data_IF_117510508394
#
_entry.id   IF_117510508394
#
_cell.length_a   1.000
_cell.length_b   1.000
_cell.length_c   1.000
_cell.angle_alpha   90.00
_cell.angle_beta   90.00
_cell.angle_gamma   90.00
#
_symmetry.space_group_name_H-M   'P 1'
#
loop_
_entity.id
_entity.type
_entity.pdbx_description
1 polymer ?
#
# COMPACT_ATOMS: atom_id res chain seq x y z
N UNK A 1 41.15 -89.37 -18.30
CA UNK A 1 39.74 -88.52 -17.90
C UNK A 1 39.71 -88.13 -16.96
N UNK A 2 40.08 -87.19 -16.15
CA UNK A 2 39.57 -86.99 -14.79
C UNK A 2 39.03 -85.71 -14.59
N UNK A 3 37.65 -85.97 -14.04
CA UNK A 3 36.29 -84.67 -13.86
C UNK A 3 36.90 -83.86 -12.42
N UNK A 4 37.19 -82.90 -12.66
CA UNK A 4 37.51 -81.77 -11.75
C UNK A 4 36.10 -81.29 -11.39
N UNK A 5 35.92 -81.21 -10.36
CA UNK A 5 34.54 -80.63 -9.53
C UNK A 5 34.90 -79.17 -8.81
N UNK A 6 33.83 -78.28 -9.40
CA UNK A 6 34.47 -77.00 -8.68
C UNK A 6 33.53 -77.22 -7.60
N UNK A 7 33.55 -76.37 -6.60
CA UNK A 7 33.17 -75.87 -5.28
C UNK A 7 32.99 -74.39 -5.53
N UNK A 8 31.68 -73.96 -5.74
CA UNK A 8 31.10 -72.65 -5.57
C UNK A 8 30.68 -72.40 -3.73
N UNK A 9 31.82 -71.76 -3.29
CA UNK A 9 31.36 -71.50 -2.11
C UNK A 9 30.51 -69.58 -1.98
N UNK A 10 29.24 -69.66 -1.74
CA UNK A 10 28.63 -68.35 -1.87
C UNK A 10 29.10 -67.53 -0.58
N UNK A 11 29.46 -66.54 -0.55
CA UNK A 11 29.21 -65.61 0.61
C UNK A 11 28.39 -64.81 1.22
N UNK A 12 27.45 -64.96 1.79
CA UNK A 12 26.23 -63.66 2.60
C UNK A 12 26.83 -62.60 2.88
N UNK A 13 26.86 -61.49 2.29
CA UNK A 13 27.06 -60.28 3.21
C UNK A 13 25.53 -59.90 3.44
N UNK A 14 25.69 -59.58 4.95
CA UNK A 14 24.53 -59.17 5.62
C UNK A 14 24.47 -57.37 6.06
N UNK A 15 23.73 -57.14 5.05
CA UNK A 15 23.67 -55.46 4.60
C UNK A 15 23.10 -54.81 6.17
N UNK A 16 23.79 -54.60 7.02
CA UNK A 16 23.22 -53.67 8.60
C UNK A 16 22.77 -52.52 7.88
N UNK A 17 21.35 -52.38 7.98
CA UNK A 17 20.71 -51.07 7.81
C UNK A 17 20.77 -50.58 9.51
N UNK A 18 21.75 -49.14 8.97
CA UNK A 18 21.26 -48.40 9.77
C UNK A 18 19.86 -47.28 10.06
N UNK A 19 19.35 -47.78 11.10
CA UNK A 19 17.83 -46.81 11.20
C UNK A 19 18.77 -45.97 12.06
N UNK A 20 18.67 -44.10 11.10
CA UNK A 20 19.02 -43.21 11.65
C UNK A 20 17.67 -42.37 12.50
N UNK A 21 17.97 -42.22 13.54
CA UNK A 21 17.08 -41.42 14.18
C UNK A 21 16.99 -40.12 13.32
N UNK A 22 16.13 -39.83 12.82
CA UNK A 22 15.23 -38.55 12.55
C UNK A 22 15.56 -37.32 13.29
N UNK A 23 16.59 -36.53 13.29
CA UNK A 23 16.88 -35.26 13.98
C UNK A 23 15.81 -34.71 14.28
N UNK A 24 15.50 -34.52 15.67
CA UNK A 24 14.42 -33.56 16.05
C UNK A 24 14.06 -31.99 14.68
N UNK A 25 13.02 -31.94 14.27
CA UNK A 25 12.57 -30.90 13.62
C UNK A 25 12.97 -29.57 14.72
N UNK A 26 13.76 -28.93 13.93
CA UNK A 26 13.67 -27.60 14.63
C UNK A 26 12.54 -27.23 14.71
N UNK A 27 11.99 -26.72 15.67
CA UNK A 27 10.52 -25.63 15.85
C UNK A 27 10.98 -24.50 15.54
N UNK A 28 10.39 -24.18 14.05
CA UNK A 28 10.80 -22.76 14.35
C UNK A 28 9.95 -21.73 15.40
N UNK A 29 10.96 -21.05 16.03
CA UNK A 29 10.63 -20.64 17.37
C UNK A 29 9.79 -19.20 16.58
N UNK A 30 8.56 -19.04 16.48
CA UNK A 30 7.97 -18.25 16.46
C UNK A 30 8.15 -16.66 16.79
N UNK A 31 9.36 -16.32 16.79
CA UNK A 31 9.90 -15.12 17.07
C UNK A 31 8.64 -13.79 17.07
N UNK A 32 8.37 -13.01 18.13
CA UNK A 32 6.95 -12.59 17.82
C UNK A 32 6.94 -11.13 16.64
N UNK A 33 6.12 -11.03 16.02
CA UNK A 33 6.73 -10.21 14.90
C UNK A 33 6.77 -8.72 15.41
N UNK A 34 7.39 -7.85 15.11
CA UNK A 34 7.38 -6.46 15.61
C UNK A 34 6.06 -5.75 15.29
N UNK A 35 5.85 -5.05 16.71
CA UNK A 35 4.56 -3.91 16.79
C UNK A 35 4.66 -2.80 15.87
N UNK A 36 6.27 -2.49 15.83
CA UNK A 36 6.77 -1.11 14.97
C UNK A 36 7.84 -1.04 14.01
N UNK A 37 7.94 -0.68 12.77
CA UNK A 37 8.96 -0.72 12.03
C UNK A 37 9.44 0.85 12.00
N UNK A 38 10.77 0.58 12.06
CA UNK A 38 11.61 2.08 12.05
C UNK A 38 11.94 2.12 10.32
N UNK A 39 11.48 3.56 10.40
CA UNK A 39 11.87 4.00 9.01
C UNK A 39 13.66 4.61 9.25
N UNK A 40 13.73 4.94 8.05
CA UNK A 40 15.04 6.47 8.20
C UNK A 40 14.53 7.60 7.45
N UNK A 41 14.56 8.44 8.12
CA UNK A 41 14.54 9.60 6.85
C UNK A 41 15.80 10.18 7.23
N UNK A 42 15.63 11.22 6.30
CA UNK A 42 16.82 12.13 5.89
C UNK A 42 17.19 13.30 6.77
N UNK A 43 18.37 13.55 7.02
CA UNK A 43 18.76 14.36 8.03
C UNK A 43 17.96 15.80 7.87
N UNK A 44 17.57 16.67 9.02
CA UNK A 44 16.63 18.04 8.45
C UNK A 44 18.30 19.10 8.19
N UNK A 45 18.54 19.79 7.47
CA UNK A 45 19.49 20.51 6.53
C UNK A 45 18.84 21.48 5.28
N UNK A 46 19.80 22.06 4.86
CA UNK A 46 19.02 23.30 3.52
C UNK A 46 18.32 22.45 2.64
N UNK A 47 18.65 20.90 2.17
CA UNK A 47 17.84 20.17 1.50
C UNK A 47 16.86 19.91 1.53
N UNK A 48 16.91 19.60 3.00
CA UNK A 48 15.32 18.85 3.53
C UNK A 48 14.84 20.06 5.05
N UNK A 49 14.52 20.89 5.05
CA UNK A 49 14.24 22.03 6.33
C UNK A 49 13.39 21.20 6.95
N UNK A 50 12.34 20.62 6.40
CA UNK A 50 10.92 20.21 7.15
C UNK A 50 11.31 18.88 7.31
N UNK A 51 12.75 18.08 7.19
CA UNK A 51 12.75 17.04 7.84
C UNK A 51 11.80 15.52 6.83
N UNK A 52 12.00 14.62 7.02
CA UNK A 52 11.53 13.71 6.43
C UNK A 52 9.65 13.34 7.24
N UNK A 53 8.94 13.26 6.00
CA UNK A 53 7.40 12.64 5.98
C UNK A 53 7.15 11.89 5.08
N UNK A 54 6.00 10.77 5.84
CA UNK A 54 5.54 9.98 5.02
C UNK A 54 4.20 9.70 4.94
N UNK A 55 3.39 8.78 4.13
CA UNK A 55 2.09 9.19 3.26
C UNK A 55 1.79 7.89 3.49
N UNK A 56 2.27 7.26 2.51
CA UNK A 56 1.27 5.78 1.59
C UNK A 56 2.59 4.82 2.37
N UNK A 57 1.45 3.44 2.16
CA UNK A 57 1.95 1.93 2.08
C UNK A 57 1.33 0.89 1.39
N UNK A 58 2.40 0.30 0.46
CA UNK A 58 2.04 -0.65 -0.41
C UNK A 58 2.11 -2.34 0.56
N UNK A 59 1.18 -3.47 -0.25
CA UNK A 59 1.90 -4.51 0.34
C UNK A 59 1.83 -5.51 -0.27
N UNK A 60 3.10 -6.38 -0.42
CA UNK A 60 2.77 -7.66 -0.72
C UNK A 60 2.85 -9.01 0.00
N UNK A 61 1.44 -9.01 0.46
CA UNK A 61 0.74 -10.07 1.17
C UNK A 61 1.54 -11.42 1.27
N UNK A 62 1.41 -11.93 -0.25
CA UNK A 62 1.98 -13.28 -0.27
C UNK A 62 3.59 -13.13 -0.10
N UNK A 63 4.66 -12.31 -0.30
CA UNK A 63 6.13 -12.52 0.33
C UNK A 63 6.78 -11.59 1.53
N UNK A 64 5.35 -11.29 2.57
CA UNK A 64 5.14 -10.94 3.67
C UNK A 64 6.41 -9.55 3.79
N UNK A 65 6.22 -8.85 2.71
CA UNK A 65 6.91 -7.21 2.23
C UNK A 65 5.71 -6.44 2.46
N UNK A 66 6.59 -5.19 2.52
CA UNK A 66 5.54 -3.84 2.49
C UNK A 66 6.90 -2.79 2.22
N UNK A 67 6.27 -1.69 1.40
CA UNK A 67 6.59 -0.34 0.77
C UNK A 67 6.16 0.31 1.66
N UNK A 68 7.11 1.73 2.25
CA UNK A 68 6.36 2.82 2.77
C UNK A 68 6.71 4.24 1.75
N UNK A 69 6.43 4.79 1.41
CA UNK A 69 6.25 5.91 0.83
C UNK A 69 6.77 7.64 1.49
N UNK A 70 8.06 8.54 0.94
CA UNK A 70 8.28 9.48 1.60
C UNK A 70 7.95 10.72 0.86
N UNK A 71 6.89 11.65 1.36
CA UNK A 71 6.73 13.13 1.01
C UNK A 71 7.77 13.92 0.05
N UNK A 72 8.24 13.95 1.28
CA UNK A 72 9.79 15.02 0.92
C UNK A 72 11.13 14.10 0.17
N UNK A 73 11.32 14.69 -0.28
CA UNK A 73 12.31 14.02 -1.08
C UNK A 73 11.98 12.68 -2.25
N UNK A 74 10.95 11.75 -1.97
CA UNK A 74 10.15 10.89 -2.83
C UNK A 74 10.92 9.60 -2.36
N UNK A 75 11.70 9.17 -1.44
CA UNK A 75 12.08 8.35 -1.24
C UNK A 75 10.52 7.11 -0.70
N UNK A 76 11.65 5.57 -1.41
CA UNK A 76 10.49 4.18 -0.80
C UNK A 76 11.11 3.94 -0.11
N UNK A 77 10.69 3.36 0.98
CA UNK A 77 11.15 2.10 1.96
C UNK A 77 10.83 0.91 2.23
N UNK A 78 11.51 0.13 1.90
CA UNK A 78 11.11 -1.35 2.21
C UNK A 78 11.30 -1.84 3.55
N UNK A 79 9.89 -2.66 4.13
CA UNK A 79 10.50 -3.39 4.85
C UNK A 79 9.90 -5.18 5.07
N UNK A 80 9.85 -6.02 6.19
CA UNK A 80 9.53 -7.30 6.15
C UNK A 80 8.49 -7.44 7.36
N UNK A 81 7.61 -8.09 7.27
CA UNK A 81 6.97 -8.26 8.75
C UNK A 81 7.28 -8.92 9.75
N UNK A 82 8.59 -9.80 9.63
CA UNK A 82 9.41 -10.43 10.85
C UNK A 82 10.75 -9.02 10.98
N UNK A 83 10.71 -8.29 10.49
CA UNK A 83 11.78 -7.51 10.89
C UNK A 83 11.46 -6.08 11.43
N UNK A 84 11.96 -5.56 12.51
CA UNK A 84 11.51 -4.02 13.17
C UNK A 84 12.02 -2.97 12.18
N UNK A 85 13.50 -3.22 11.25
CA UNK A 85 14.01 -1.95 10.64
C UNK A 85 13.60 -2.60 9.35
N UNK A 86 13.66 -1.17 8.70
CA UNK A 86 13.23 -0.98 7.02
C UNK A 86 14.77 -0.89 6.83
N UNK A 87 14.83 -0.29 5.01
CA UNK A 87 15.82 0.32 4.49
C UNK A 87 15.08 0.95 3.38
N UNK A 88 15.82 2.28 2.91
CA UNK A 88 15.61 2.22 1.43
C UNK A 88 15.84 1.50 0.54
N UNK A 89 14.53 1.50 -0.59
CA UNK A 89 14.69 0.73 -1.27
C UNK A 89 14.83 0.99 -3.04
N UNK A 90 14.38 2.35 -2.93
CA UNK A 90 14.58 2.92 -3.62
C UNK A 90 14.57 4.56 -3.41
N UNK A 91 15.96 5.32 -3.91
CA UNK A 91 16.51 6.78 -4.05
C UNK A 91 15.36 7.66 -4.45
N UNK A 92 15.51 9.01 -3.77
CA UNK A 92 14.28 9.96 -3.70
C UNK A 92 15.45 11.20 -4.44
N UNK A 93 14.93 12.35 -4.52
CA UNK A 93 15.61 13.08 -4.78
C UNK A 93 15.88 13.54 -6.07
N UNK A 94 14.66 13.54 -6.76
CA UNK A 94 14.97 13.57 -8.56
C UNK A 94 15.30 12.25 -9.42
N UNK A 95 15.86 11.35 -8.38
CA UNK A 95 15.46 9.71 -9.01
C UNK A 95 14.35 9.45 -9.98
N UNK A 96 14.66 8.90 -11.04
CA UNK A 96 13.43 9.00 -12.48
C UNK A 96 12.32 10.07 -11.88
N UNK A 97 12.74 11.35 -12.01
CA UNK A 97 11.96 12.62 -11.81
C UNK A 97 11.47 12.44 -10.73
N UNK A 98 11.64 11.56 -9.52
CA UNK A 98 10.63 11.53 -8.39
C UNK A 98 11.53 12.65 -7.31
N UNK A 99 10.70 13.32 -6.52
CA UNK A 99 10.39 14.29 -5.36
C UNK A 99 9.71 14.29 -4.69
N UNK A 100 8.51 13.33 -4.62
CA UNK A 100 8.10 13.36 -3.70
C UNK A 100 6.90 11.31 -3.71
N UNK A 101 6.22 11.43 -2.99
CA UNK A 101 5.47 9.86 -3.34
C UNK A 101 4.32 9.98 -2.08
N UNK A 102 3.29 9.65 -2.36
CA UNK A 102 2.34 9.12 -1.63
C UNK A 102 1.15 7.75 -1.67
N UNK A 103 0.62 7.73 -2.22
CA UNK A 103 -0.01 6.30 -2.27
C UNK A 103 0.79 5.41 -2.80
N UNK A 104 0.50 4.52 -2.49
CA UNK A 104 1.28 3.32 -3.05
C UNK A 104 0.92 1.65 -2.57
N UNK A 105 0.70 0.82 -4.00
CA UNK A 105 0.16 -0.39 -3.74
C UNK A 105 1.48 -1.45 -4.59
N UNK A 106 0.79 -2.63 -4.34
CA UNK A 106 1.68 -3.90 -4.98
C UNK A 106 0.35 -4.52 -5.78
N UNK A 107 0.77 -5.11 -6.94
CA UNK A 107 -0.02 -6.12 -7.98
C UNK A 107 0.46 -7.56 -7.65
N UNK A 108 -0.35 -8.63 -7.94
CA UNK A 108 -0.09 -9.68 -7.94
C UNK A 108 1.43 -10.39 -8.71
N UNK A 109 1.75 -9.39 -9.40
CA UNK A 109 3.07 -9.96 -10.04
C UNK A 109 4.41 -9.22 -9.25
N UNK A 110 4.37 -8.40 -8.35
CA UNK A 110 5.07 -8.32 -6.91
C UNK A 110 5.11 -5.96 -7.78
N UNK A 111 4.52 -5.67 -9.19
CA UNK A 111 5.34 -4.35 -9.63
C UNK A 111 4.28 -3.45 -8.43
N UNK A 112 5.86 -2.47 -8.38
CA UNK A 112 5.01 -1.46 -7.43
C UNK A 112 4.60 -0.21 -7.48
N UNK A 113 3.46 0.42 -7.80
CA UNK A 113 2.59 1.49 -8.32
C UNK A 113 2.90 2.86 -7.06
N UNK A 114 3.37 4.03 -7.33
CA UNK A 114 3.45 5.01 -7.22
C UNK A 114 2.52 6.36 -7.32
N UNK A 115 2.53 6.94 -6.61
CA UNK A 115 1.32 8.37 -6.88
C UNK A 115 2.31 9.11 -6.17
N UNK A 116 2.77 10.19 -7.25
CA UNK A 116 3.47 11.04 -7.01
C UNK A 116 3.01 12.84 -6.20
N UNK A 117 1.60 12.78 -6.05
CA UNK A 117 1.17 14.08 -5.23
C UNK A 117 0.86 15.10 -6.93
N UNK A 118 1.02 16.39 -6.63
CA UNK A 118 0.75 17.19 -7.55
C UNK A 118 1.85 16.87 -8.71
N UNK A 119 1.37 17.42 -9.68
CA UNK A 119 1.74 17.06 -11.07
C UNK A 119 2.63 18.36 -11.90
N UNK A 120 2.42 19.30 -10.61
CA UNK A 120 2.97 20.81 -10.71
C UNK A 120 4.44 20.38 -10.17
N UNK A 121 5.19 19.78 -9.58
CA UNK A 121 6.71 19.48 -8.92
C UNK A 121 7.08 19.59 -10.10
N UNK A 122 7.79 20.48 -11.34
CA UNK A 122 8.25 21.17 -12.97
C UNK A 122 7.57 20.32 -13.72
N UNK A 123 7.18 21.24 -14.79
CA UNK A 123 7.17 21.45 -15.71
C UNK A 123 7.39 19.95 -16.66
N UNK A 124 6.52 18.79 -16.81
CA UNK A 124 7.53 17.63 -17.80
C UNK A 124 7.66 16.55 -17.00
N UNK A 125 7.67 16.48 -15.89
CA UNK A 125 7.96 15.49 -14.69
C UNK A 125 7.14 14.66 -14.59
N UNK A 126 7.41 13.45 -14.47
CA UNK A 126 6.53 12.19 -14.42
C UNK A 126 5.72 12.65 -12.90
N UNK A 127 4.25 12.30 -12.37
CA UNK A 127 3.72 12.11 -11.46
C UNK A 127 3.09 11.07 -10.76
N UNK A 128 3.65 9.29 -11.59
CA UNK A 128 3.17 8.64 -11.24
C UNK A 128 4.65 7.35 -11.74
N UNK A 129 4.64 6.54 -10.93
CA UNK A 129 6.04 5.53 -10.98
C UNK A 129 4.91 4.05 -11.26
N UNK A 130 5.93 2.91 -12.30
CA UNK A 130 5.75 1.95 -11.82
C UNK A 130 6.99 0.90 -11.94
N UNK A 131 7.50 0.26 -11.14
CA UNK A 131 8.94 -0.33 -10.59
C UNK A 131 8.37 -1.98 -10.07
N UNK A 132 9.42 -2.98 -11.05
CA UNK A 132 9.35 -4.19 -10.32
C UNK A 132 9.70 -4.03 -9.29
N UNK A 133 9.17 -5.37 -8.63
CA UNK A 133 10.04 -5.68 -7.21
C UNK A 133 11.29 -6.13 -7.25
N UNK A 134 12.27 -5.66 -7.84
CA UNK A 134 13.89 -5.57 -7.90
C UNK A 134 14.48 -3.65 -7.86
N UNK A 135 13.24 -2.99 -7.94
CA UNK A 135 13.28 -1.85 -8.43
C UNK A 135 13.74 -1.14 -9.34
N UNK A 136 13.49 -1.84 -10.96
CA UNK A 136 13.87 -2.00 -11.67
C UNK A 136 12.59 -0.71 -12.49
N UNK A 137 12.75 -0.01 -12.85
CA UNK A 137 11.65 1.22 -13.60
C UNK A 137 11.31 0.42 -14.77
N UNK A 138 9.74 0.05 -14.87
CA UNK A 138 9.19 -0.31 -15.74
C UNK A 138 8.20 0.81 -16.69
N UNK A 139 8.23 1.98 -15.91
CA UNK A 139 7.36 3.04 -16.29
C UNK A 139 7.44 4.59 -14.85
N UNK A 140 7.63 5.95 -15.95
CA UNK A 140 7.48 6.96 -15.30
C UNK A 140 6.31 7.46 -16.13
N UNK A 141 5.55 8.01 -15.54
CA UNK A 141 4.22 8.45 -16.68
C UNK A 141 3.80 9.89 -15.91
N UNK A 142 3.07 10.61 -16.61
CA UNK A 142 2.21 11.70 -16.55
C UNK A 142 0.57 11.55 -16.48
N UNK A 143 -0.41 11.61 -15.63
CA UNK A 143 -1.64 11.53 -15.73
C UNK A 143 -2.49 12.61 -16.81
N UNK A 144 -3.10 12.45 -17.45
CA UNK A 144 -3.28 13.49 -18.62
C UNK A 144 -4.33 14.42 -17.86
N UNK A 145 -4.27 16.09 -17.81
CA UNK A 145 -4.46 16.70 -17.17
C UNK A 145 -3.63 18.01 -17.05
N UNK A 146 -3.97 19.28 -16.18
CA UNK A 146 -3.29 20.04 -15.90
C UNK A 146 -2.72 20.49 -14.14
N UNK A 147 -4.53 19.95 -13.63
CA UNK A 147 -4.60 19.96 -12.47
C UNK A 147 -5.33 18.70 -11.47
N UNK A 148 -3.60 17.99 -11.59
CA UNK A 148 -3.82 16.52 -11.11
C UNK A 148 -2.88 16.73 -9.61
N UNK A 149 -3.40 15.93 -8.74
CA UNK A 149 -2.74 15.72 -7.50
C UNK A 149 -3.10 13.96 -7.25
N UNK A 150 -2.48 13.23 -7.37
CA UNK A 150 -2.35 11.87 -7.61
C UNK A 150 -1.73 11.54 -6.25
N UNK A 151 -3.25 11.05 -5.43
CA UNK A 151 -3.15 10.69 -4.02
C UNK A 151 -3.15 9.02 -3.39
N UNK A 152 -4.23 8.69 -3.72
CA UNK A 152 -3.92 7.08 -3.57
C UNK A 152 -3.84 6.17 -4.63
N UNK A 153 -4.09 4.58 -4.04
CA UNK A 153 -3.44 4.13 -5.82
C UNK A 153 -4.36 2.48 -4.93
N UNK A 154 -5.09 1.76 -5.89
CA UNK A 154 -5.85 0.35 -5.88
C UNK A 154 -5.54 -0.29 -6.96
N UNK A 155 -5.03 -2.12 -7.33
CA UNK A 155 -5.24 -2.47 -7.92
C UNK A 155 -7.14 -3.19 -8.53
N UNK A 156 -7.58 -2.78 -9.41
CA UNK A 156 -8.71 -3.43 -10.11
C UNK A 156 -8.97 -4.40 -10.28
N UNK A 157 -9.85 -4.93 -11.00
CA UNK A 157 -10.44 -6.08 -10.90
C UNK A 157 -10.05 -7.00 -12.28
N UNK A 158 -9.73 -6.11 -13.08
CA UNK A 158 -8.78 -6.10 -14.31
C UNK A 158 -7.13 -5.88 -14.51
N UNK A 159 -6.67 -6.08 -12.87
CA UNK A 159 -5.21 -5.91 -13.01
C UNK A 159 -4.49 -5.04 -13.18
N UNK A 160 -5.19 -3.74 -13.54
CA UNK A 160 -4.91 -2.19 -13.95
C UNK A 160 -4.49 -1.67 -12.47
N UNK A 161 -3.82 -0.15 -12.34
CA UNK A 161 -3.79 0.16 -11.16
C UNK A 161 -4.95 1.78 -11.51
N UNK A 162 -5.65 2.05 -10.50
CA UNK A 162 -6.04 3.23 -10.22
C UNK A 162 -6.12 3.75 -9.15
N UNK A 163 -5.82 5.79 -9.73
CA UNK A 163 -5.33 6.52 -8.80
C UNK A 163 -6.30 7.56 -8.80
N UNK A 164 -6.53 7.97 -7.35
CA UNK A 164 -7.50 9.62 -7.09
C UNK A 164 -6.58 10.72 -7.04
N UNK A 165 -7.31 11.21 -7.92
CA UNK A 165 -7.12 13.05 -7.53
C UNK A 165 -7.56 13.32 -6.50
N UNK A 166 -6.81 14.02 -5.67
CA UNK A 166 -7.73 15.25 -4.49
C UNK A 166 -7.23 16.62 -5.13
N UNK A 167 -7.54 16.77 -6.44
CA UNK A 167 -7.50 18.52 -6.57
C UNK A 167 -9.30 18.34 -7.26
N UNK A 168 -9.49 17.22 -7.64
CA UNK A 168 -10.63 16.94 -8.39
C UNK A 168 -11.25 15.25 -8.29
N UNK A 169 -12.75 15.53 -8.45
CA UNK A 169 -13.59 13.74 -8.69
C UNK A 169 -12.90 13.42 -9.90
N UNK A 170 -11.86 12.88 -10.06
CA UNK A 170 -11.14 12.21 -11.23
C UNK A 170 -10.38 11.07 -10.54
N UNK A 171 -9.96 9.29 -11.73
CA UNK A 171 -9.76 8.65 -11.14
C UNK A 171 -9.01 8.63 -11.96
N UNK A 172 -7.60 8.31 -11.97
CA UNK A 172 -6.43 7.88 -13.81
C UNK A 172 -6.73 6.55 -13.50
N UNK A 173 -6.57 5.45 -14.42
CA UNK A 173 -5.88 4.10 -14.58
C UNK A 173 -4.97 3.97 -15.66
N UNK A 174 -4.08 3.29 -14.45
CA UNK A 174 -2.46 3.04 -15.18
C UNK A 174 -2.39 1.44 -15.60
N UNK A 175 -2.42 1.22 -17.03
CA UNK A 175 -1.95 -0.45 -17.62
C UNK A 175 -1.06 -0.44 -18.44
N UNK A 176 -0.14 -1.69 -18.27
CA UNK A 176 0.61 -2.27 -19.78
C UNK A 176 -0.62 -2.49 -20.47
N UNK A 177 0.08 -1.85 -21.80
CA UNK A 177 -0.53 -2.07 -23.55
C UNK A 177 0.26 -2.60 -24.51
N UNK A 178 0.10 -3.34 -25.78
CA UNK A 178 0.93 -3.38 -26.42
C UNK A 178 1.71 -2.65 -27.15
N UNK A 179 1.84 -1.36 -26.72
CA UNK A 179 2.68 -0.60 -26.72
C UNK A 179 3.15 0.75 -25.44
N UNK A 180 3.40 -0.50 -24.23
CA UNK A 180 4.20 0.00 -23.17
C UNK A 180 2.81 0.90 -22.46
N UNK A 181 3.02 1.03 -21.17
CA UNK A 181 2.58 1.71 -20.17
C UNK A 181 2.07 2.88 -20.56
N UNK A 182 0.64 3.02 -20.12
CA UNK A 182 -0.29 4.24 -20.29
C UNK A 182 -1.11 4.24 -19.34
N UNK A 183 -1.39 5.91 -18.77
CA UNK A 183 -1.88 6.68 -18.18
C UNK A 183 -3.41 6.99 -18.61
N UNK A 184 -4.42 6.80 -18.35
CA UNK A 184 -5.78 7.41 -18.97
C UNK A 184 -6.83 8.01 -17.70
N UNK A 185 -7.21 8.97 -18.06
CA UNK A 185 -8.70 9.94 -17.31
C UNK A 185 -9.77 8.14 -17.83
N UNK A 186 -9.97 7.17 -16.22
CA UNK A 186 -10.78 6.25 -16.57
C UNK A 186 -12.13 6.79 -16.13
N UNK A 187 -12.45 7.63 -14.52
CA UNK A 187 -13.56 8.53 -14.50
C UNK A 187 -13.14 9.89 -14.30
N UNK A 188 -14.30 10.14 -14.99
CA UNK A 188 -14.96 11.86 -14.13
C UNK A 188 -15.93 12.16 -13.67
N UNK A 189 -15.84 12.28 -12.86
CA UNK A 189 -17.28 12.55 -11.31
C UNK A 189 -17.44 13.59 -11.19
N UNK A 190 -17.25 15.05 -11.93
CA UNK A 190 -17.12 16.30 -11.61
C UNK A 190 -18.09 16.83 -11.75
N UNK A 191 -19.18 16.69 -12.25
CA UNK A 191 -20.63 16.03 -12.19
C UNK A 191 -21.63 15.63 -11.45
N UNK A 192 -21.29 14.69 -10.23
CA UNK A 192 -21.80 14.61 -9.39
C UNK A 192 -21.02 14.45 -8.22
N UNK A 193 -19.95 14.68 -8.24
CA UNK A 193 -18.57 14.92 -7.17
C UNK A 193 -18.54 16.56 -7.03
N UNK A 194 -19.56 17.31 -5.85
CA UNK A 194 -19.01 18.61 -5.77
C UNK A 194 -17.30 18.70 -5.34
N UNK A 195 -16.58 19.38 -6.08
CA UNK A 195 -14.91 19.41 -5.17
C UNK A 195 -15.34 20.74 -4.23
N UNK A 196 -14.45 20.57 -3.38
CA UNK A 196 -14.52 21.42 -2.06
C UNK A 196 -12.65 21.72 -1.67
N UNK A 197 -12.82 23.24 -1.54
CA UNK A 197 -11.22 23.34 -0.29
C UNK A 197 -10.68 22.57 -0.04
N UNK A 198 -8.94 22.14 -0.34
CA UNK A 198 -8.81 21.01 0.75
C UNK A 198 -8.56 19.92 -0.51
N UNK A 199 -8.02 18.55 -0.07
CA UNK A 199 -7.92 17.51 -0.39
C UNK A 199 -9.34 16.80 -0.60
N UNK A 200 -9.70 16.26 -1.89
CA UNK A 200 -11.17 15.96 -2.49
C UNK A 200 -11.00 14.20 -2.40
N UNK A 201 -10.39 13.39 -3.61
CA UNK A 201 -10.65 12.37 -3.09
C UNK A 201 -9.31 11.66 -2.73
N UNK A 202 -9.20 10.61 -1.68
CA UNK A 202 -7.87 10.77 -0.64
C UNK A 202 -8.19 9.07 -1.24
N UNK A 203 -8.18 8.10 -0.15
CA UNK A 203 -8.18 6.75 -0.66
C UNK A 203 -8.69 6.15 -1.25
N UNK A 204 -8.74 4.92 -1.39
CA UNK A 204 -9.35 3.86 -2.36
C UNK A 204 -9.13 2.60 -2.42
N UNK A 205 -10.07 2.03 -1.99
CA UNK A 205 -10.16 0.33 -2.19
C UNK A 205 -11.29 -0.48 -3.10
N UNK A 206 -10.88 -1.51 -3.54
CA UNK A 206 -12.06 -2.43 -4.29
C UNK A 206 -12.96 -3.04 -3.30
N UNK A 207 -14.17 -2.81 -3.51
CA UNK A 207 -15.43 -3.78 -2.96
C UNK A 207 -15.10 -5.22 -2.86
N UNK A 208 -15.59 -5.81 -1.78
CA UNK A 208 -15.62 -7.90 -1.65
C UNK A 208 -15.73 -8.05 -3.03
N UNK A 209 -17.42 -7.47 -3.70
CA UNK A 209 -18.02 -8.00 -5.26
C UNK A 209 -16.93 -7.77 -6.16
N UNK A 210 -16.11 -6.99 -6.25
CA UNK A 210 -14.90 -6.58 -6.81
C UNK A 210 -15.76 -5.80 -8.19
N UNK A 211 -16.92 -5.38 -8.03
CA UNK A 211 -17.36 -4.79 -8.92
C UNK A 211 -17.02 -3.17 -8.82
N UNK A 212 -16.47 -2.46 -8.16
CA UNK A 212 -16.68 -1.18 -7.80
C UNK A 212 -15.63 -0.98 -6.45
N UNK A 213 -14.70 0.27 -6.88
CA UNK A 213 -14.06 0.78 -5.72
C UNK A 213 -14.50 1.44 -4.90
N UNK A 214 -14.51 2.06 -3.46
CA UNK A 214 -15.11 3.01 -2.39
C UNK A 214 -13.78 3.56 -1.94
N UNK A 215 -14.12 5.11 -2.35
CA UNK A 215 -12.77 5.92 -2.45
C UNK A 215 -13.84 6.90 -1.66
N UNK A 216 -12.35 7.84 -0.90
CA UNK A 216 -13.00 8.95 0.34
C UNK A 216 -12.76 10.01 -0.05
N UNK A 217 -13.92 10.78 -0.15
CA UNK A 217 -13.68 12.87 -0.26
C UNK A 217 -13.76 13.00 1.02
N UNK A 218 -12.23 13.26 1.98
CA UNK A 218 -11.59 13.45 2.94
C UNK A 218 -12.51 14.83 3.26
N UNK A 219 -11.90 16.10 2.69
CA UNK A 219 -12.94 17.14 2.91
C UNK A 219 -14.37 17.30 3.82
N UNK A 220 -15.02 16.50 2.92
CA UNK A 220 -16.21 16.38 3.19
C UNK A 220 -17.03 15.24 4.15
N UNK A 221 -16.02 14.32 4.24
CA UNK A 221 -16.37 13.04 5.01
C UNK A 221 -17.33 11.89 4.22
N UNK A 222 -17.68 11.99 3.24
CA UNK A 222 -18.38 10.82 2.18
C UNK A 222 -17.29 10.25 1.41
N UNK A 223 -17.78 9.40 1.75
CA UNK A 223 -17.41 8.00 1.01
C UNK A 223 -18.58 7.79 -0.59
N UNK A 224 -17.16 7.95 -1.77
CA UNK A 224 -18.25 7.33 -3.09
C UNK A 224 -17.58 6.26 -3.55
N UNK A 225 -18.78 5.29 -4.20
CA UNK A 225 -18.72 4.19 -4.91
C UNK A 225 -18.34 4.56 -6.29
N UNK A 226 -17.47 3.94 -6.76
CA UNK A 226 -17.12 4.17 -8.27
C UNK A 226 -17.22 2.84 -9.19
N UNK A 227 -18.22 2.75 -10.32
CA UNK A 227 -18.60 1.27 -10.59
C UNK A 227 -17.35 0.90 -11.56
N UNK A 228 -16.83 0.15 -11.26
CA UNK A 228 -15.28 -0.56 -12.24
C UNK A 228 -15.92 -0.56 -13.72
N UNK A 229 -16.70 -0.73 -13.89
CA UNK A 229 -17.59 -1.86 -15.34
C UNK A 229 -17.37 0.34 -16.22
N UNK A 230 -18.07 1.10 -15.37
CA UNK A 230 -18.82 2.57 -16.10
C UNK A 230 -18.23 3.93 -15.59
N UNK A 231 -16.95 3.74 -14.20
CA UNK A 231 -16.77 4.78 -13.71
C UNK A 231 -17.50 5.32 -12.88
N UNK A 232 -19.41 5.15 -13.08
CA UNK A 232 -20.19 6.15 -12.88
C UNK A 232 -20.12 6.21 -11.28
N UNK A 233 -20.06 7.36 -10.77
CA UNK A 233 -19.99 7.74 -9.22
C UNK A 233 -21.65 7.62 -8.49
N UNK A 234 -21.15 7.18 -7.19
CA UNK A 234 -22.57 7.06 -6.21
C UNK A 234 -22.53 7.37 -5.21
N UNK A 235 -22.89 8.40 -3.78
CA UNK A 235 -22.62 8.03 -2.54
C UNK A 235 -22.86 6.95 -2.07
N UNK A 236 -22.08 6.48 -1.22
CA UNK A 236 -22.59 5.33 0.03
C UNK A 236 -22.71 6.16 0.87
N UNK A 237 -24.12 5.10 1.60
CA UNK A 237 -24.60 5.18 1.98
C UNK A 237 -23.79 5.32 3.33
N UNK A 238 -23.72 5.98 4.72
CA UNK A 238 -22.80 5.82 5.73
C UNK A 238 -23.38 6.22 7.19
N UNK A 239 -24.85 6.39 7.20
CA UNK A 239 -25.23 6.87 8.30
C UNK A 239 -24.94 8.03 8.95
N UNK A 240 -25.06 8.23 10.13
CA UNK A 240 -24.75 9.20 11.08
C UNK A 240 -22.84 9.21 10.97
N UNK A 241 -22.19 8.24 10.41
CA UNK A 241 -20.72 8.31 10.95
C UNK A 241 -20.18 9.26 10.33
N UNK A 242 -19.39 10.27 11.28
CA UNK A 242 -18.66 11.03 11.32
C UNK A 242 -17.29 10.52 10.39
N UNK A 243 -16.61 11.15 8.78
CA UNK A 243 -15.64 10.77 8.55
C UNK A 243 -14.45 12.09 8.02
N UNK A 244 -15.10 12.52 8.05
CA UNK A 244 -13.84 13.89 8.53
C UNK A 244 -12.82 13.89 8.21
N UNK A 245 -11.56 14.40 7.33
CA UNK A 245 -10.04 14.05 7.31
C UNK A 245 -10.43 12.65 6.80
N UNK A 246 -11.45 11.99 6.60
CA UNK A 246 -11.04 9.99 5.90
C UNK A 246 -9.64 10.60 5.25
N UNK A 247 -9.03 9.64 4.92
CA UNK A 247 -7.81 9.88 4.26
C UNK A 247 -7.39 7.91 3.93
N UNK A 248 -6.77 7.37 4.86
CA UNK A 248 -6.24 6.14 3.73
C UNK A 248 -7.63 4.91 4.32
N UNK A 249 -7.68 4.31 2.98
CA UNK A 249 -8.68 2.92 3.41
C UNK A 249 -8.42 1.59 3.25
N UNK A 250 -8.50 0.82 4.15
CA UNK A 250 -8.21 -0.51 4.12
C UNK A 250 -9.62 -1.35 4.13
N UNK A 251 -9.30 -2.30 3.21
CA UNK A 251 -10.36 -3.45 3.58
C UNK A 251 -9.78 -4.54 3.84
N UNK A 252 -10.92 -5.55 4.70
CA UNK A 252 -10.54 -6.77 5.03
C UNK A 252 -11.85 -7.81 5.06
N UNK A 253 -11.64 -8.11 4.63
CA UNK A 253 -13.34 -8.86 4.30
C UNK A 253 -14.16 -7.92 3.87
N UNK A 254 -15.31 -7.84 4.41
CA UNK A 254 -16.23 -6.92 4.69
C UNK A 254 -16.14 -5.92 5.86
N UNK A 255 -14.88 -5.58 6.52
CA UNK A 255 -14.58 -4.69 7.75
C UNK A 255 -13.92 -3.78 6.54
N UNK A 256 -14.46 -2.39 6.76
CA UNK A 256 -13.70 -0.98 5.67
C UNK A 256 -13.32 -0.77 7.08
N UNK A 257 -11.62 -0.25 7.49
CA UNK A 257 -10.92 1.07 8.19
C UNK A 257 -11.01 2.13 7.57
N UNK A 258 -11.41 3.16 8.01
CA UNK A 258 -11.47 4.58 7.88
C UNK A 258 -10.14 5.13 8.11
N UNK A 259 -8.86 5.59 8.13
CA UNK A 259 -7.87 5.98 8.55
C UNK A 259 -8.27 8.09 8.57
N UNK A 260 -8.60 8.39 9.93
CA UNK A 260 -9.14 9.85 9.51
C UNK A 260 -7.83 10.58 10.19
N UNK A 261 -7.22 11.14 9.56
CA UNK A 261 -5.33 11.48 9.63
C UNK A 261 -5.55 12.93 10.60
N UNK A 262 -5.70 13.91 10.29
CA UNK A 262 -5.65 15.38 11.44
C UNK A 262 -7.06 14.90 12.54
N UNK A 263 -8.32 14.31 12.05
CA UNK A 263 -9.10 13.70 13.20
C UNK A 263 -8.41 13.04 14.26
N UNK A 264 -7.38 12.49 14.19
CA UNK A 264 -7.06 11.69 14.87
C UNK A 264 -7.55 10.51 15.54
N UNK A 265 -8.62 9.63 14.45
CA UNK A 265 -9.69 8.69 14.58
C UNK A 265 -9.08 7.39 13.70
N UNK A 266 -9.70 6.72 13.73
CA UNK A 266 -10.13 5.30 13.32
C UNK A 266 -11.71 4.84 13.52
N UNK A 267 -11.92 5.09 12.24
CA UNK A 267 -13.78 4.46 11.93
C UNK A 267 -13.38 2.80 11.48
N UNK A 268 -14.03 2.23 11.82
CA UNK A 268 -14.58 0.61 11.12
C UNK A 268 -15.91 0.36 10.44
N UNK A 269 -15.98 0.08 9.23
CA UNK A 269 -17.74 0.48 9.30
C UNK A 269 -17.45 -1.15 8.64
N UNK A 270 -18.66 -1.53 8.75
CA UNK A 270 -19.24 -2.86 7.69
C UNK A 270 -19.53 -2.41 5.97
N UNK A 271 -18.92 -2.60 5.17
CA UNK A 271 -18.82 -2.55 3.53
C UNK A 271 -20.05 -3.76 2.98
N UNK A 272 -21.16 -3.45 2.82
CA UNK A 272 -22.12 -4.38 1.55
C UNK A 272 -21.00 -4.74 0.73
N UNK A 273 -21.12 -6.21 0.26
CA UNK A 273 -20.45 -6.66 -0.83
C UNK A 273 -20.43 -5.91 -2.59
N UNK A 274 -21.56 -5.09 -2.55
CA UNK A 274 -21.55 -4.54 -3.56
C UNK A 274 -20.86 -2.68 -3.22
N UNK A 275 -20.56 -2.50 -1.93
CA UNK A 275 -20.11 -1.03 -1.51
C UNK A 275 -21.33 -0.11 -1.65
N UNK A 276 -22.33 -0.22 -1.65
CA UNK A 276 -23.75 1.21 -1.47
C UNK A 276 -23.54 1.21 -0.09
N UNK A 277 -23.55 0.72 0.99
CA UNK A 277 -24.04 1.06 2.17
C UNK A 277 -22.45 0.48 3.03
N UNK A 278 -22.06 1.52 4.47
CA UNK A 278 -20.92 1.45 4.77
C UNK A 278 -21.69 1.88 6.48
N UNK A 279 -21.69 0.71 7.19
CA UNK A 279 -22.12 0.92 8.52
C UNK A 279 -21.16 1.41 9.71
N UNK A 280 -21.15 2.23 10.61
CA UNK A 280 -20.45 2.81 11.77
C UNK A 280 -20.43 1.15 12.65
N UNK A 281 -19.31 0.42 12.76
CA UNK A 281 -18.93 -0.53 13.83
C UNK A 281 -18.29 0.25 15.16
N UNK A 282 -17.77 1.17 15.09
CA UNK A 282 -16.96 1.39 16.26
C UNK A 282 -15.96 2.22 15.38
N UNK A 283 -15.52 3.44 16.61
CA UNK A 283 -14.25 4.73 16.42
C UNK A 283 -13.37 4.93 17.18
N UNK A 284 -12.38 4.62 17.44
CA UNK A 284 -11.32 4.75 18.19
C UNK A 284 -10.63 5.92 17.62
N UNK A 285 -9.80 6.51 19.08
CA UNK A 285 -9.18 7.72 19.12
C UNK A 285 -7.52 7.09 18.56
N UNK A 286 -6.72 7.56 17.59
CA UNK A 286 -6.03 6.80 17.77
C UNK A 286 -4.70 7.96 18.64
N UNK A 287 -3.59 7.67 18.74
CA UNK A 287 -2.19 7.95 19.57
C UNK A 287 -2.69 9.48 19.78
N UNK A 288 -2.35 10.88 20.54
CA UNK A 288 -2.48 12.15 20.19
C UNK A 288 -1.24 12.69 19.53
N UNK A 289 -0.23 11.83 19.87
CA UNK A 289 1.20 12.05 19.41
C UNK A 289 1.00 11.72 17.50
N UNK A 290 0.71 11.54 17.27
CA UNK A 290 0.94 11.07 15.87
C UNK A 290 -0.46 11.41 14.94
N UNK A 291 -0.10 11.48 13.90
CA UNK A 291 -1.03 12.12 12.45
C UNK A 291 -1.01 9.91 11.77
N UNK A 292 -2.00 9.52 11.65
CA UNK A 292 -2.05 8.19 11.10
C UNK A 292 -2.59 8.53 9.10
N UNK A 293 -2.17 8.42 8.27
CA UNK A 293 -2.45 8.52 6.96
C UNK A 293 -3.00 7.66 6.09
N UNK A 294 -2.68 6.57 6.26
CA UNK A 294 -2.64 5.44 5.37
C UNK A 294 -2.49 3.79 6.00
N UNK A 295 -3.21 2.88 5.79
CA UNK A 295 -2.46 1.81 6.37
C UNK A 295 -2.99 0.76 4.96
N UNK A 296 -2.24 -0.55 5.31
CA UNK A 296 -2.62 -1.74 4.57
C UNK A 296 -2.40 -3.03 5.60
N UNK A 297 -3.16 -4.02 5.00
CA UNK A 297 -3.30 -5.32 5.40
C UNK A 297 -2.12 -6.06 5.05
N UNK A 298 -0.88 -6.83 6.17
CA UNK A 298 0.18 -7.47 6.22
C UNK A 298 0.18 -8.75 6.86
N UNK A 299 -0.38 -9.70 6.42
CA UNK A 299 -0.27 -11.27 7.11
C UNK A 299 -0.98 -11.08 8.55
N UNK A 300 -2.28 -10.62 8.04
CA UNK A 300 -3.68 -10.88 8.67
C UNK A 300 -3.13 -9.16 9.53
N UNK A 301 -2.46 -8.33 10.06
CA UNK A 301 -2.30 -7.00 11.03
C UNK A 301 -2.52 -6.18 9.92
N UNK A 302 -3.27 -4.91 10.18
CA UNK A 302 -3.28 -3.59 10.22
C UNK A 302 -1.73 -3.02 10.06
N UNK A 303 -0.93 -2.29 8.95
CA UNK A 303 0.10 -1.83 9.26
C UNK A 303 -0.59 0.20 9.28
N UNK A 304 0.26 0.66 10.27
CA UNK A 304 -0.19 2.28 10.02
C UNK A 304 0.77 3.29 9.90
N UNK A 305 1.16 3.97 8.54
CA UNK A 305 2.03 4.97 8.29
C UNK A 305 2.21 6.34 9.72
N UNK A 306 2.49 6.61 10.26
CA UNK A 306 2.93 7.80 11.31
C UNK A 306 3.40 9.06 10.47
N UNK A 307 2.99 9.91 9.80
CA UNK A 307 3.30 10.80 8.95
C UNK A 307 4.15 11.99 9.19
N UNK A 308 3.72 12.44 10.23
CA UNK A 308 4.56 13.95 11.16
C UNK A 308 4.56 14.72 9.99
N UNK A 309 2.94 14.99 9.62
CA UNK A 309 2.26 15.87 8.86
C UNK A 309 1.99 17.28 10.20
N UNK A 310 1.76 16.46 11.42
CA UNK A 310 1.79 17.97 12.41
C UNK A 310 2.76 18.51 12.63
N UNK A 311 3.95 17.93 12.72
CA UNK A 311 5.57 18.58 13.02
C UNK A 311 5.73 19.72 11.89
N UNK A 312 6.17 21.17 11.89
CA UNK A 312 6.31 21.33 11.09
C UNK A 312 7.88 21.13 10.73
N UNK A 313 9.04 20.59 11.37
CA UNK A 313 10.48 19.88 11.11
C UNK A 313 9.76 18.30 12.06
N UNK A 314 9.67 18.04 11.37
CA UNK A 314 9.83 15.76 11.36
C UNK A 314 11.17 15.65 11.67
N UNK A 315 11.36 15.56 13.31
CA UNK A 315 12.68 14.70 13.80
C UNK A 315 12.85 13.17 13.68
N UNK A 316 11.76 12.30 13.96
CA UNK A 316 11.97 10.89 13.95
C UNK A 316 11.29 10.56 15.62
N UNK A 317 11.15 9.79 15.89
CA UNK A 317 10.95 8.23 15.14
C UNK A 317 10.08 7.88 14.21
N UNK A 318 10.99 7.88 12.99
CA UNK A 318 9.55 7.72 11.48
C UNK A 318 9.38 5.86 11.96
N UNK A 319 8.14 5.91 11.95
CA UNK A 319 7.23 4.77 12.21
C UNK A 319 6.58 4.19 11.00
N UNK A 320 6.54 2.66 11.20
CA UNK A 320 4.84 2.29 11.06
C UNK A 320 4.61 1.20 12.00
N UNK A 321 3.22 1.35 12.00
CA UNK A 321 2.56 0.68 13.40
C UNK A 321 1.78 0.25 13.11
N UNK A 322 1.47 -1.14 14.07
CA UNK A 322 0.49 -2.26 13.93
C UNK A 322 -1.08 -1.97 15.23
N UNK A 323 -0.34 -0.98 15.91
CA UNK A 323 -1.49 -0.55 17.43
C UNK A 323 -1.84 0.82 17.12
N UNK A 324 -3.12 1.43 16.52
CA UNK A 324 -3.20 2.71 16.33
C UNK A 324 -3.11 3.86 17.36
N UNK A 325 -3.74 3.11 19.02
CA UNK A 325 -4.12 3.61 20.11
C UNK A 325 -2.34 4.03 20.29
N UNK A 326 -0.98 3.84 20.21
CA UNK A 326 -0.18 4.08 20.89
C UNK A 326 0.97 5.02 20.51
#
# INVERSE_FOLDING_TARGET
>A
MKRTTLVSSTILAAAAIALGNPAPAEAHRDHPRPSTYLLTGDPVDAGNPAGSKFEGIGADERRGVFYVSEVTGGEIHRGTVDRAQTREWLAGDGTDGRYTARGITVDRAGNVYIAGGPNGIGTGRPDLWVYDRKGTLLAALRAPGTDVFLNDVAIGPDGAAYFTNSNDAQIFRVAQTRNGWKATLWADATGTIERKEGFNLGGIVLTPDRRAFVVAQGNTGTLWRFSARTGTATRVRTGTADLINADGLVLRGDRLTVVRNFSRQIAELKLSDDGRVAKLIRQTASSPDRVLTTAKVLRGRILYVDSKFDEPVASGPYQVITDPTR
#
